data_IF_669421975920
#
_entry.id   IF_669421975920
#
_cell.length_a   1.000
_cell.length_b   1.000
_cell.length_c   1.000
_cell.angle_alpha   90.00
_cell.angle_beta   90.00
_cell.angle_gamma   90.00
#
_symmetry.space_group_name_H-M   'P 1'
#
loop_
_entity.id
_entity.type
_entity.pdbx_description
1 polymer ?
#
# COMPACT_ATOMS: atom_id res chain seq x y z
N UNK A 1 0.58 -9.98 -17.38
CA UNK A 1 0.88 -11.21 -16.51
C UNK A 1 1.92 -10.44 -15.74
N UNK A 2 2.15 -10.72 -14.36
CA UNK A 2 3.26 -10.08 -13.41
C UNK A 2 4.72 -10.98 -13.73
N UNK A 3 5.84 -11.26 -13.80
CA UNK A 3 6.94 -12.14 -13.71
C UNK A 3 7.39 -12.27 -12.13
N UNK A 4 8.05 -13.37 -12.16
CA UNK A 4 8.43 -13.54 -10.49
C UNK A 4 9.41 -12.30 -10.43
N UNK A 5 10.03 -11.77 -11.25
CA UNK A 5 10.94 -10.98 -10.82
C UNK A 5 9.98 -9.99 -10.31
N UNK A 6 9.23 -9.34 -10.92
CA UNK A 6 8.14 -8.31 -10.31
C UNK A 6 7.33 -8.67 -8.82
N UNK A 7 7.43 -9.90 -9.31
CA UNK A 7 6.46 -10.59 -7.68
C UNK A 7 7.22 -10.46 -6.26
N UNK A 8 8.61 -11.07 -6.74
CA UNK A 8 9.66 -11.00 -5.54
C UNK A 8 9.83 -9.31 -5.39
N UNK A 9 9.88 -8.58 -5.87
CA UNK A 9 10.70 -7.03 -5.71
C UNK A 9 9.06 -6.43 -5.06
N UNK A 10 7.69 -6.98 -5.59
CA UNK A 10 6.43 -6.29 -4.64
C UNK A 10 6.47 -6.94 -3.10
N UNK A 11 7.11 -8.00 -3.00
CA UNK A 11 6.80 -8.66 -1.75
C UNK A 11 7.75 -7.99 -1.27
N UNK A 12 8.89 -7.68 -0.97
CA UNK A 12 9.53 -6.93 -1.06
C UNK A 12 9.75 -5.58 -0.06
N UNK A 13 9.11 -5.25 -1.47
CA UNK A 13 8.31 -3.33 -1.18
C UNK A 13 7.60 -3.68 -0.20
N UNK A 14 6.40 -4.19 0.01
CA UNK A 14 5.23 -4.59 0.76
C UNK A 14 5.72 -5.14 2.42
N UNK A 15 6.82 -6.09 2.79
CA UNK A 15 7.40 -6.04 3.72
C UNK A 15 7.57 -4.77 4.36
N UNK A 16 8.60 -3.97 3.66
CA UNK A 16 9.55 -2.82 4.49
C UNK A 16 8.38 -1.55 4.35
N UNK A 17 7.51 -1.59 3.40
CA UNK A 17 6.78 -0.39 3.71
C UNK A 17 5.79 -0.71 4.56
N UNK A 18 5.61 -1.70 5.59
CA UNK A 18 4.40 -2.42 6.18
C UNK A 18 5.15 -2.04 7.18
N UNK A 19 6.85 -2.21 7.56
CA UNK A 19 7.63 -1.95 8.75
C UNK A 19 7.68 -0.18 8.78
N UNK A 20 7.67 0.37 7.69
CA UNK A 20 7.97 2.13 7.92
C UNK A 20 6.49 2.33 8.70
N UNK A 21 5.50 2.06 7.86
CA UNK A 21 3.80 2.13 8.34
C UNK A 21 3.56 2.25 9.55
N UNK A 22 3.85 0.86 9.97
CA UNK A 22 3.88 0.06 11.88
C UNK A 22 4.91 1.35 12.58
N UNK A 23 5.61 1.69 12.24
CA UNK A 23 6.34 2.74 13.02
C UNK A 23 5.81 4.07 12.62
N UNK A 24 6.03 4.44 11.91
CA UNK A 24 5.03 5.76 11.79
C UNK A 24 3.45 5.66 12.20
N UNK A 25 2.74 4.93 12.29
CA UNK A 25 1.36 4.75 13.26
C UNK A 25 1.46 4.37 14.72
N UNK A 26 2.49 3.89 15.32
CA UNK A 26 3.08 3.68 16.48
C UNK A 26 2.95 4.04 17.44
N UNK A 27 2.87 5.94 17.19
CA UNK A 27 3.07 7.17 17.62
C UNK A 27 1.03 7.45 17.70
N UNK A 28 0.55 7.21 16.75
CA UNK A 28 -0.51 7.68 16.57
C UNK A 28 -1.51 6.69 16.91
N UNK A 29 -2.55 6.99 18.02
CA UNK A 29 -3.49 6.46 18.73
C UNK A 29 -4.61 5.97 18.14
N UNK A 30 -5.19 4.56 17.82
CA UNK A 30 -6.38 4.43 17.33
C UNK A 30 -6.21 4.26 15.84
N UNK A 31 -5.44 4.39 15.19
CA UNK A 31 -4.96 4.07 13.61
C UNK A 31 -4.40 2.81 13.30
N UNK A 32 -4.52 2.40 12.25
CA UNK A 32 -3.50 0.97 11.62
C UNK A 32 -3.78 1.49 10.34
N UNK A 33 -2.47 1.37 9.47
CA UNK A 33 -2.18 1.41 8.10
C UNK A 33 -1.36 0.35 8.16
N UNK A 34 -2.16 -0.43 6.93
CA UNK A 34 -1.47 -1.92 6.73
C UNK A 34 -1.15 -1.56 5.22
N UNK A 35 -0.63 -2.25 4.57
CA UNK A 35 0.03 -2.51 2.76
C UNK A 35 -0.81 -3.84 2.39
N UNK A 36 -1.92 -3.63 2.13
CA UNK A 36 -2.70 -4.58 1.30
C UNK A 36 -2.25 -5.26 0.50
N UNK A 37 -1.54 -4.17 -0.55
CA UNK A 37 -1.15 -4.95 -1.91
C UNK A 37 -0.02 -4.29 -2.18
N UNK A 38 1.01 -4.50 -3.22
CA UNK A 38 1.80 -3.58 -3.60
C UNK A 38 1.92 -4.12 -5.41
N UNK A 39 1.92 -3.57 -6.62
CA UNK A 39 1.98 -3.58 -8.04
C UNK A 39 2.87 -3.25 -8.59
N UNK A 40 4.05 -3.84 -9.37
CA UNK A 40 4.84 -2.99 -9.79
C UNK A 40 4.64 -3.31 -11.12
N UNK A 41 5.39 -1.76 -12.23
CA UNK A 41 5.44 -1.79 -13.28
C UNK A 41 6.73 -2.85 -13.78
N UNK A 42 6.64 -3.48 -14.94
CA UNK A 42 7.16 -4.43 -15.66
C UNK A 42 8.65 -3.97 -16.33
N UNK A 43 9.06 -2.78 -16.04
CA UNK A 43 10.08 -1.88 -16.21
C UNK A 43 10.50 -1.37 -14.62
N UNK A 44 9.59 -1.68 -13.57
CA UNK A 44 10.14 -1.89 -12.31
C UNK A 44 10.42 -0.52 -12.37
N UNK A 45 10.00 0.37 -12.71
CA UNK A 45 10.07 2.13 -12.59
C UNK A 45 8.91 2.74 -11.41
N UNK A 46 7.38 1.95 -11.54
CA UNK A 46 6.62 2.09 -10.78
C UNK A 46 6.11 1.19 -9.78
N UNK A 47 5.85 1.53 -8.67
CA UNK A 47 4.95 0.74 -7.64
C UNK A 47 3.39 1.47 -7.12
N UNK A 48 3.19 0.55 -7.51
CA UNK A 48 1.45 1.00 -7.04
C UNK A 48 1.19 0.50 -5.29
N UNK A 49 0.72 1.13 -4.39
CA UNK A 49 0.93 0.78 -3.42
C UNK A 49 -0.52 0.66 -2.95
N UNK A 50 -0.92 -0.50 -2.55
CA UNK A 50 -2.45 -0.18 -1.85
C UNK A 50 -2.38 -0.21 -0.46
N UNK A 51 -2.75 0.34 0.19
CA UNK A 51 -3.27 1.12 1.62
C UNK A 51 -4.47 0.57 2.55
N UNK A 52 -4.81 -0.14 3.12
CA UNK A 52 -5.59 -0.19 4.20
C UNK A 52 -5.80 0.39 5.37
N UNK A 53 -6.77 1.87 5.92
CA UNK A 53 -6.43 2.28 7.20
C UNK A 53 -7.84 2.15 7.69
N UNK A 54 -7.15 1.89 9.04
CA UNK A 54 -8.76 1.51 10.30
C UNK A 54 -8.23 2.54 11.56
N UNK A 55 -9.61 3.30 11.15
CA UNK A 55 -10.44 3.59 10.91
C UNK A 55 -11.12 4.22 9.60
N UNK A 56 -11.81 3.57 8.61
CA UNK A 56 -11.74 3.93 7.51
C UNK A 56 -11.96 5.41 7.60
N UNK A 57 -13.16 6.06 8.48
CA UNK A 57 -13.19 7.34 8.41
C UNK A 57 -11.73 8.69 8.77
N UNK A 58 -11.30 7.74 8.78
CA UNK A 58 -9.54 8.33 9.10
C UNK A 58 -8.54 8.41 7.59
N UNK A 59 -9.27 7.48 6.45
CA UNK A 59 -8.64 7.17 5.47
C UNK A 59 -8.62 8.73 4.77
N UNK A 60 -9.28 9.29 3.78
CA UNK A 60 -9.02 10.42 3.52
C UNK A 60 -7.96 11.80 3.81
N UNK A 61 -8.07 11.93 5.31
CA UNK A 61 -6.67 12.66 5.86
C UNK A 61 -5.41 11.85 5.74
N UNK A 62 -5.24 10.86 6.35
CA UNK A 62 -3.84 9.94 6.12
C UNK A 62 -3.90 9.66 4.75
N UNK A 63 -4.36 9.74 3.86
CA UNK A 63 -4.19 9.32 2.37
C UNK A 63 -3.36 10.35 2.05
N UNK A 64 -4.25 11.29 2.15
CA UNK A 64 -3.43 12.85 1.44
C UNK A 64 -2.14 12.89 2.64
N UNK A 65 -1.91 12.69 3.32
CA UNK A 65 -0.78 13.20 4.20
C UNK A 65 0.25 11.98 3.96
N UNK A 66 -0.06 10.85 3.49
CA UNK A 66 0.68 9.85 2.97
C UNK A 66 0.96 10.24 1.61
N UNK A 67 0.56 10.97 1.03
CA UNK A 67 0.64 11.13 -0.62
C UNK A 67 1.58 12.27 -0.35
N UNK A 68 1.39 13.67 0.54
CA UNK A 68 2.23 14.36 0.61
C UNK A 68 3.61 14.00 0.67
N UNK A 69 3.49 13.12 1.93
CA UNK A 69 5.26 12.14 2.31
C UNK A 69 5.55 11.46 1.45
N UNK A 70 5.36 10.94 -0.15
CA UNK A 70 5.74 10.11 -0.81
C UNK A 70 7.07 9.61 -1.44
N UNK A 71 7.71 10.66 -0.77
CA UNK A 71 9.15 11.37 -1.53
C UNK A 71 9.77 10.79 -0.24
N UNK A 72 9.43 10.94 0.91
CA UNK A 72 9.89 10.88 2.30
C UNK A 72 10.14 9.36 2.60
N UNK A 73 8.84 8.84 2.22
CA UNK A 73 8.90 7.10 2.18
C UNK A 73 9.31 6.39 1.49
N UNK A 74 9.83 6.91 -0.18
CA UNK A 74 10.46 6.20 -0.71
C UNK A 74 11.65 6.39 -0.52
N UNK A 75 12.22 7.64 -0.15
CA UNK A 75 13.63 7.64 0.40
C UNK A 75 13.75 6.66 1.47
N UNK A 76 13.19 6.65 2.51
CA UNK A 76 13.43 5.38 3.76
C UNK A 76 13.05 4.00 2.88
N UNK A 77 12.38 3.94 2.19
CA UNK A 77 12.55 2.31 1.61
C UNK A 77 13.60 2.61 0.86
N UNK A 78 13.85 3.14 0.00
CA UNK A 78 15.42 3.30 -0.54
C UNK A 78 16.92 2.42 0.08
N UNK A 79 16.82 2.95 1.09
CA UNK A 79 17.49 3.03 2.53
C UNK A 79 17.68 1.24 2.59
N UNK A 80 16.27 1.15 3.01
CA UNK A 80 15.76 -0.46 3.32
C UNK A 80 16.23 -1.21 2.38
N UNK A 81 16.27 -1.13 1.38
CA UNK A 81 16.06 -2.36 0.10
C UNK A 81 17.31 -1.37 -0.74
N UNK A 82 18.47 -1.06 -0.52
CA UNK A 82 19.50 -0.29 -1.34
C UNK A 82 20.32 -1.80 -1.63
N UNK A 83 20.74 -2.81 -1.20
CA UNK A 83 21.28 -3.76 -1.36
C UNK A 83 20.96 -5.21 -2.34
N UNK A 84 19.26 -4.74 -2.27
CA UNK A 84 18.45 -5.87 -2.79
C UNK A 84 17.65 -5.22 -4.27
N UNK A 85 17.61 -3.84 -4.73
CA UNK A 85 17.50 -3.05 -5.92
C UNK A 85 18.42 -2.03 -6.04
N UNK A 86 18.86 -2.09 -7.16
CA UNK A 86 19.58 -1.14 -7.64
C UNK A 86 18.91 0.62 -7.69
N UNK A 87 17.83 1.10 -8.15
CA UNK A 87 16.97 1.92 -8.13
C UNK A 87 15.36 1.58 -7.69
N UNK A 88 15.27 2.12 -6.68
CA UNK A 88 14.04 2.31 -6.02
C UNK A 88 12.78 3.03 -7.10
N UNK A 89 11.51 2.44 -7.19
CA UNK A 89 10.59 2.83 -7.93
C UNK A 89 9.65 3.96 -7.57
N UNK A 90 9.47 4.39 -8.19
CA UNK A 90 8.17 5.91 -7.89
C UNK A 90 7.07 5.21 -6.88
N UNK A 91 6.78 5.65 -5.82
CA UNK A 91 5.74 4.90 -5.50
C UNK A 91 4.51 5.57 -5.02
N UNK A 92 3.54 5.48 -5.34
CA UNK A 92 2.15 5.69 -5.85
C UNK A 92 1.06 5.22 -4.89
N UNK A 93 0.54 5.67 -3.70
CA UNK A 93 -0.16 5.32 -2.84
C UNK A 93 -2.29 5.67 -3.13
N UNK A 94 -2.72 4.41 -3.08
CA UNK A 94 -4.19 3.97 -3.05
C UNK A 94 -4.97 3.50 -1.80
N UNK A 95 -5.60 4.20 -1.45
CA UNK A 95 -6.54 3.48 -0.74
C UNK A 95 -7.46 2.00 -1.16
N UNK A 96 -7.11 1.12 -0.39
CA UNK A 96 -7.85 -0.10 -0.38
C UNK A 96 -8.69 -0.10 0.44
N UNK A 97 -10.28 0.03 -0.38
CA UNK A 97 -11.07 -0.49 0.39
C UNK A 97 -11.96 -1.79 0.06
N UNK A 98 -11.17 -2.97 -0.41
CA UNK A 98 -11.61 -3.82 -0.50
C UNK A 98 -12.69 -5.11 0.72
N UNK A 99 -12.19 -4.28 1.58
CA UNK A 99 -12.99 -4.78 2.94
C UNK A 99 -14.99 -4.32 2.76
N UNK A 100 -14.99 -2.94 2.27
CA UNK A 100 -15.98 -2.10 2.23
C UNK A 100 -16.74 -2.61 1.08
N UNK A 101 -15.74 -3.15 -0.37
CA UNK A 101 -15.92 -3.33 -1.91
C UNK A 101 -16.74 -4.82 -1.26
N UNK A 102 -16.30 -5.48 -0.60
CA UNK A 102 -16.54 -7.18 0.11
C UNK A 102 -17.95 -7.26 0.49
N UNK A 103 -18.13 -6.01 1.52
CA UNK A 103 -19.09 -5.45 1.89
C UNK A 103 -20.49 -5.70 0.93
N UNK A 104 -20.19 -4.62 0.08
CA UNK A 104 -21.14 -3.85 -0.90
C UNK A 104 -21.50 -4.88 -1.66
N UNK A 105 -19.99 -5.63 -2.30
CA UNK A 105 -20.30 -7.20 -3.07
C UNK A 105 -21.77 -8.17 -2.40
N UNK A 106 -21.02 -8.38 -1.27
CA UNK A 106 -21.86 -9.33 -0.68
C UNK A 106 -23.88 -8.46 -0.64
N UNK A 107 -23.59 -7.46 -0.17
CA UNK A 107 -24.80 -6.78 -0.56
C UNK A 107 -25.44 -6.84 -2.12
N UNK A 108 -24.65 -6.75 -2.90
CA UNK A 108 -25.01 -6.50 -4.33
C UNK A 108 -25.60 -8.00 -4.95
N UNK A 109 -24.85 -8.80 -4.25
CA UNK A 109 -25.20 -10.48 -4.50
C UNK A 109 -26.44 -11.10 -3.92
N UNK A 110 -26.29 -10.26 -2.82
CA UNK A 110 -27.90 -10.59 -2.17
C UNK A 110 -29.08 -10.08 -3.03
N UNK A 111 -28.88 -8.69 -3.65
CA UNK A 111 -29.68 -8.24 -4.42
C UNK A 111 -30.52 -8.95 -5.73
N UNK A 112 -28.83 -9.29 -6.16
CA UNK A 112 -29.22 -10.00 -7.38
C UNK A 112 -29.24 -11.21 -7.59
N UNK A 113 -29.68 -11.95 -6.21
CA UNK A 113 -29.91 -13.57 -6.28
C UNK A 113 -31.39 -13.43 -6.32
N UNK A 114 -32.10 -12.17 -6.05
CA UNK A 114 -33.87 -12.36 -5.95
C UNK A 114 -34.43 -12.22 -7.37
#
# INVERSE_FOLDING_TARGET
METTRQAKIARLIQKELSEIFRQQTAKTHGVIVSVSAVRVSPDLSIARVYLSVFPSEKAPELMESINKSAKTIRYDLARRVRFQLRKTPELTFFQDDSLDYIENIDHLLQKDSE
#
